data_IF_556314014264
#
_entry.id   IF_556314014264
#
_cell.length_a   1.000
_cell.length_b   1.000
_cell.length_c   1.000
_cell.angle_alpha   90.00
_cell.angle_beta   90.00
_cell.angle_gamma   90.00
#
_symmetry.space_group_name_H-M   'P 1'
#
loop_
_entity.id
_entity.type
_entity.pdbx_description
1 polymer ?
#
# COMPACT_ATOMS: atom_id res chain seq x y z
N UNK A 1 21.82 16.00 28.10
CA UNK A 1 21.20 15.63 27.05
C UNK A 1 20.20 14.01 27.20
N UNK A 2 19.29 14.92 27.40
CA UNK A 2 18.04 14.23 27.45
C UNK A 2 16.60 14.50 27.30
N UNK A 3 16.75 15.71 26.55
CA UNK A 3 15.48 16.35 26.16
C UNK A 3 14.92 15.46 24.66
N UNK A 4 15.79 15.53 23.72
CA UNK A 4 15.62 14.84 22.66
C UNK A 4 14.93 13.27 22.14
N UNK A 5 14.87 12.58 23.55
CA UNK A 5 14.57 11.37 23.47
C UNK A 5 12.91 11.12 23.46
N UNK A 6 12.57 12.18 24.65
CA UNK A 6 11.63 12.25 24.52
C UNK A 6 10.20 12.48 23.94
N UNK A 7 10.97 13.59 22.70
CA UNK A 7 10.27 14.17 22.07
C UNK A 7 10.00 12.91 20.75
N UNK A 8 11.09 12.21 20.73
CA UNK A 8 10.60 10.87 19.57
C UNK A 8 9.68 10.17 19.54
N UNK A 9 9.49 10.07 21.37
CA UNK A 9 8.37 9.10 21.71
C UNK A 9 7.06 9.00 21.35
N UNK A 10 6.97 10.53 21.76
CA UNK A 10 5.53 11.25 21.19
C UNK A 10 5.16 11.32 19.72
N UNK A 11 6.10 11.53 19.08
CA UNK A 11 6.39 11.17 17.84
C UNK A 11 5.63 10.11 16.70
N UNK A 12 5.63 9.18 17.82
CA UNK A 12 5.54 7.70 17.23
C UNK A 12 4.18 7.69 17.77
N UNK A 13 3.79 8.08 18.95
CA UNK A 13 2.42 8.55 19.61
C UNK A 13 1.23 9.25 19.19
N UNK A 14 1.88 9.91 17.80
CA UNK A 14 1.54 11.09 16.95
C UNK A 14 0.74 10.16 15.98
N UNK A 15 1.80 9.23 15.24
CA UNK A 15 2.05 8.29 13.89
C UNK A 15 1.05 7.47 13.96
N UNK A 16 0.81 6.75 15.53
CA UNK A 16 -0.41 5.70 16.12
C UNK A 16 -1.66 6.58 15.78
N UNK A 17 -1.83 7.64 16.06
CA UNK A 17 -3.44 8.45 15.77
C UNK A 17 -3.39 8.56 14.21
N UNK A 18 -2.76 9.02 13.50
CA UNK A 18 -2.81 9.36 12.11
C UNK A 18 -3.37 7.88 11.41
N UNK A 19 -2.65 6.86 11.90
CA UNK A 19 -3.48 4.88 10.86
C UNK A 19 -4.54 5.14 11.11
N UNK A 20 -4.84 4.81 12.32
CA UNK A 20 -6.69 4.45 12.36
C UNK A 20 -7.47 5.48 11.77
N UNK A 21 -6.91 6.67 11.28
CA UNK A 21 -8.37 7.63 10.56
C UNK A 21 -7.89 7.37 9.06
N UNK A 22 -6.96 6.83 8.57
CA UNK A 22 -7.05 6.74 6.98
C UNK A 22 -7.86 5.26 6.34
N UNK A 23 -8.68 4.30 7.40
CA UNK A 23 -9.44 3.48 7.07
C UNK A 23 -11.02 3.76 6.66
N UNK A 24 -11.17 5.18 7.42
CA UNK A 24 -12.49 6.27 7.56
C UNK A 24 -12.85 6.80 5.61
N UNK A 25 -11.97 7.52 5.15
CA UNK A 25 -11.91 8.34 4.24
C UNK A 25 -12.56 7.48 2.53
N UNK A 26 -12.36 6.04 3.15
CA UNK A 26 -12.58 5.68 1.50
C UNK A 26 -13.83 5.11 1.17
N UNK A 27 -14.75 6.30 1.86
CA UNK A 27 -16.46 5.90 1.20
C UNK A 27 -17.15 6.75 1.06
N UNK A 28 -16.90 8.14 0.82
CA UNK A 28 -17.56 9.45 0.80
C UNK A 28 -17.11 10.13 -0.37
N UNK A 29 -17.58 9.43 -1.53
CA UNK A 29 -17.18 10.23 -2.96
C UNK A 29 -17.99 9.82 -3.79
N UNK A 30 -19.09 9.58 -4.06
CA UNK A 30 -19.65 8.82 -5.43
C UNK A 30 -20.67 10.08 -5.56
N UNK A 31 -20.63 10.97 -6.41
CA UNK A 31 -21.51 11.80 -7.16
C UNK A 31 -20.90 12.95 -8.22
N UNK A 32 -21.13 12.53 -9.29
CA UNK A 32 -22.24 12.67 -10.24
C UNK A 32 -22.00 13.73 -11.20
N UNK A 33 -22.35 13.71 -12.44
CA UNK A 33 -22.84 14.86 -13.49
C UNK A 33 -21.57 15.76 -14.16
N UNK A 34 -21.04 15.41 -15.19
CA UNK A 34 -21.09 16.43 -15.95
C UNK A 34 -21.51 15.95 -17.68
N UNK A 35 -22.33 15.72 -18.06
CA UNK A 35 -23.49 15.67 -19.17
C UNK A 35 -22.89 16.24 -19.90
N UNK A 36 -22.79 15.04 -21.25
CA UNK A 36 -22.92 15.58 -22.57
C UNK A 36 -22.85 16.60 -23.63
N UNK A 37 -21.84 16.47 -25.11
CA UNK A 37 -22.52 16.63 -26.17
C UNK A 37 -20.86 16.37 -27.09
N UNK A 38 -20.76 16.20 -28.17
CA UNK A 38 -19.29 15.90 -29.33
C UNK A 38 -20.05 17.32 -29.87
N UNK A 39 -18.68 18.25 -30.59
CA UNK A 39 -18.74 19.17 -31.67
C UNK A 39 -18.19 18.56 -32.73
N UNK A 40 -18.76 18.80 -33.64
CA UNK A 40 -18.39 18.37 -34.77
C UNK A 40 -17.00 18.38 -36.31
N UNK A 41 -16.72 17.52 -37.08
CA UNK A 41 -15.43 17.60 -37.47
C UNK A 41 -15.54 19.09 -38.71
N UNK A 42 -14.17 19.94 -38.68
CA UNK A 42 -13.57 20.66 -39.40
C UNK A 42 -12.58 21.90 -39.41
N UNK A 43 -11.72 21.73 -40.20
CA UNK A 43 -10.88 23.55 -40.14
C UNK A 43 -9.57 22.93 -38.95
N UNK A 44 -8.43 22.58 -39.05
CA UNK A 44 -7.19 22.68 -38.35
C UNK A 44 -7.25 24.47 -38.18
N UNK A 45 -6.89 24.69 -36.51
CA UNK A 45 -5.38 25.76 -36.59
C UNK A 45 -4.93 25.55 -35.52
N UNK A 46 -3.72 25.20 -35.62
CA UNK A 46 -2.49 25.17 -34.28
C UNK A 46 -2.24 26.28 -33.62
N UNK A 47 -2.82 26.97 -32.66
CA UNK A 47 -3.01 28.23 -32.55
C UNK A 47 -2.61 28.46 -30.64
N UNK A 48 -1.43 28.79 -30.65
CA UNK A 48 -0.50 29.52 -29.38
C UNK A 48 -0.68 29.02 -27.88
N UNK A 49 0.89 28.79 -27.82
CA UNK A 49 1.16 29.29 -26.20
C UNK A 49 0.75 30.43 -25.93
N UNK A 50 -0.61 30.53 -25.19
CA UNK A 50 -0.79 31.73 -24.30
C UNK A 50 -0.26 31.30 -22.29
N UNK A 51 -0.49 32.29 -21.85
CA UNK A 51 0.25 32.52 -20.40
C UNK A 51 -0.91 31.40 -19.74
N UNK A 52 -1.75 30.89 -20.20
CA UNK A 52 -2.06 29.83 -19.28
C UNK A 52 -1.50 28.28 -19.82
N UNK A 53 0.00 27.98 -19.90
CA UNK A 53 0.22 27.20 -20.02
C UNK A 53 1.07 26.63 -18.46
N UNK A 54 1.63 27.62 -17.57
CA UNK A 54 1.41 27.37 -16.21
C UNK A 54 0.68 26.81 -15.47
N UNK A 55 -0.76 27.52 -15.51
CA UNK A 55 -1.62 26.26 -14.56
C UNK A 55 -1.85 25.32 -14.44
N UNK A 56 -1.96 24.52 -16.46
CA UNK A 56 -2.14 23.26 -16.97
C UNK A 56 -0.62 22.54 -16.29
N UNK A 57 0.11 23.04 -16.47
CA UNK A 57 1.33 22.56 -15.87
C UNK A 57 1.55 22.20 -14.39
N UNK A 58 1.25 23.26 -13.65
CA UNK A 58 1.10 22.80 -12.11
C UNK A 58 -0.09 21.76 -12.26
N UNK A 59 -1.46 22.01 -12.45
CA UNK A 59 -2.42 20.74 -12.27
C UNK A 59 -1.78 19.48 -12.87
N UNK A 60 -0.69 19.39 -14.24
CA UNK A 60 -0.10 17.78 -14.17
C UNK A 60 0.58 17.73 -12.84
N UNK A 61 1.24 18.52 -12.80
CA UNK A 61 2.44 18.20 -11.54
C UNK A 61 1.71 17.73 -10.12
N UNK A 62 0.60 18.40 -9.86
CA UNK A 62 -0.19 17.89 -8.58
C UNK A 62 -0.57 16.65 -9.27
N UNK A 63 -1.40 16.46 -10.12
CA UNK A 63 -1.76 14.84 -10.76
C UNK A 63 -1.12 13.76 -10.40
N UNK A 64 0.17 14.29 -11.28
CA UNK A 64 1.43 13.09 -11.05
C UNK A 64 2.44 13.05 -9.29
N UNK A 65 2.16 13.98 -8.72
CA UNK A 65 2.27 14.03 -6.97
C UNK A 65 1.46 13.13 -6.49
N UNK A 66 0.05 13.27 -6.34
CA UNK A 66 -0.97 12.45 -6.29
C UNK A 66 -1.20 11.15 -6.74
N UNK A 67 -0.79 10.58 -7.80
CA UNK A 67 0.05 9.11 -8.32
C UNK A 67 0.66 8.64 -7.57
N UNK A 68 1.83 9.33 -7.87
CA UNK A 68 3.28 8.67 -6.77
C UNK A 68 3.17 8.92 -5.09
N UNK A 69 2.34 9.73 -4.32
CA UNK A 69 1.73 9.70 -3.38
C UNK A 69 0.83 7.98 -3.03
N UNK A 70 0.13 7.80 -4.44
CA UNK A 70 -0.45 6.94 -3.82
C UNK A 70 -0.08 5.00 -4.03
N UNK A 71 1.07 5.34 -4.89
CA UNK A 71 2.01 4.35 -5.08
C UNK A 71 2.90 3.84 -4.23
N UNK A 72 3.29 4.97 -3.32
CA UNK A 72 4.30 4.90 -2.05
C UNK A 72 3.81 4.49 -0.67
N UNK A 73 1.82 4.47 -0.91
CA UNK A 73 1.49 3.97 0.29
C UNK A 73 0.90 2.86 0.28
N UNK A 74 0.61 1.93 -1.73
CA UNK A 74 0.42 0.65 -1.76
C UNK A 74 2.38 0.48 -1.93
N UNK A 75 2.99 0.78 -1.94
CA UNK A 75 4.25 0.09 -1.87
C UNK A 75 5.01 -0.26 -0.31
N UNK A 76 4.08 0.97 0.83
CA UNK A 76 3.97 1.01 2.36
C UNK A 76 3.52 -0.14 2.41
N UNK A 77 1.98 -0.50 2.16
CA UNK A 77 1.50 -1.49 2.62
C UNK A 77 1.45 -2.58 1.93
N UNK A 78 2.31 -3.29 0.85
CA UNK A 78 3.05 -4.21 1.05
C UNK A 78 4.56 -4.57 1.56
N UNK A 79 4.80 -3.82 1.72
CA UNK A 79 5.93 -3.78 2.60
C UNK A 79 5.97 -4.23 3.77
N UNK A 80 4.71 -3.88 4.45
CA UNK A 80 3.99 -3.80 5.90
C UNK A 80 3.42 -5.38 5.99
N UNK A 81 2.52 -6.02 4.99
CA UNK A 81 2.37 -7.15 4.40
C UNK A 81 3.43 -8.41 4.33
N UNK A 82 4.91 -8.11 3.80
CA UNK A 82 5.60 -8.87 4.03
C UNK A 82 6.89 -8.78 5.27
N UNK A 83 6.16 -8.20 6.33
CA UNK A 83 6.66 -7.64 7.33
C UNK A 83 5.93 -9.21 8.48
N UNK A 84 4.70 -8.57 8.15
CA UNK A 84 3.77 -9.34 9.13
C UNK A 84 3.99 -11.26 8.91
N UNK A 85 4.11 -11.28 7.35
CA UNK A 85 4.47 -12.66 6.76
C UNK A 85 5.35 -13.18 7.63
N UNK A 86 6.72 -12.39 7.46
CA UNK A 86 7.39 -12.69 8.17
C UNK A 86 7.57 -13.05 9.45
N UNK A 87 6.72 -12.56 10.19
CA UNK A 87 6.65 -13.29 11.45
C UNK A 87 6.11 -14.40 12.26
N UNK A 88 5.16 -14.89 11.25
CA UNK A 88 4.73 -16.25 11.24
C UNK A 88 5.60 -17.63 10.69
N UNK A 89 6.70 -17.24 10.32
CA UNK A 89 7.97 -18.12 9.66
C UNK A 89 8.74 -18.27 10.96
N UNK A 90 8.90 -19.58 11.02
CA UNK A 90 9.63 -20.16 12.02
C UNK A 90 11.37 -19.33 11.96
N UNK A 91 11.95 -19.58 13.41
CA UNK A 91 13.12 -19.02 12.91
C UNK A 91 13.53 -17.70 12.99
N UNK A 92 12.67 -16.54 12.86
CA UNK A 92 12.80 -15.29 11.90
C UNK A 92 13.54 -14.69 12.60
N UNK A 93 13.82 -14.56 13.99
CA UNK A 93 14.57 -13.61 14.96
C UNK A 93 15.67 -13.85 14.71
N UNK A 94 16.09 -12.55 13.95
CA UNK A 94 17.34 -11.63 13.95
C UNK A 94 17.97 -12.11 12.25
N UNK A 95 17.22 -12.48 12.00
CA UNK A 95 17.60 -13.10 10.05
C UNK A 95 17.24 -11.80 9.53
N UNK A 96 18.04 -11.66 8.41
CA UNK A 96 17.15 -10.75 6.89
C UNK A 96 16.94 -11.43 6.13
N UNK A 97 15.41 -11.58 5.73
CA UNK A 97 14.75 -12.35 4.85
C UNK A 97 14.58 -11.84 3.50
N UNK A 98 15.03 -12.22 2.25
CA UNK A 98 14.63 -11.69 0.79
C UNK A 98 13.05 -11.75 0.96
N UNK A 99 12.32 -10.62 0.10
CA UNK A 99 11.12 -10.85 -0.20
C UNK A 99 10.56 -12.54 -1.13
N UNK A 100 11.72 -12.83 -2.14
CA UNK A 100 11.66 -14.18 -2.35
C UNK A 100 11.50 -15.27 -1.69
N UNK A 101 12.84 -15.28 -0.34
CA UNK A 101 12.93 -16.13 0.62
C UNK A 101 11.96 -16.65 1.62
N UNK A 102 11.12 -14.63 1.61
CA UNK A 102 9.85 -14.73 2.38
C UNK A 102 8.65 -15.80 1.90
N UNK A 103 8.36 -15.58 0.63
CA UNK A 103 7.55 -16.16 -0.15
C UNK A 103 7.65 -17.91 -0.48
N UNK A 104 8.97 -18.10 -0.58
CA UNK A 104 9.39 -19.56 -0.40
C UNK A 104 9.19 -20.15 0.79
N UNK A 105 9.61 -19.82 1.74
CA UNK A 105 9.46 -20.70 3.03
C UNK A 105 8.18 -20.94 3.64
N UNK A 106 7.47 -19.08 3.31
CA UNK A 106 5.75 -19.56 3.46
C UNK A 106 5.17 -20.73 2.92
N UNK A 107 5.82 -20.62 1.72
CA UNK A 107 4.90 -21.91 0.91
C UNK A 107 5.29 -23.51 1.26
N UNK A 108 6.87 -23.73 1.71
CA UNK A 108 7.25 -24.77 2.56
C UNK A 108 6.15 -24.53 3.88
N UNK A 109 6.12 -23.86 4.76
CA UNK A 109 6.14 -23.88 6.04
C UNK A 109 4.58 -24.60 6.03
N UNK A 110 3.34 -23.76 4.80
CA UNK A 110 2.12 -24.16 4.57
C UNK A 110 1.93 -25.93 4.50
N UNK A 111 2.86 -26.35 3.22
CA UNK A 111 2.74 -27.81 3.16
C UNK A 111 3.48 -28.52 4.50
N UNK A 112 4.49 -28.05 5.33
CA UNK A 112 4.42 -28.59 6.39
C UNK A 112 3.71 -28.99 7.25
N UNK A 113 2.91 -28.07 7.14
CA UNK A 113 1.39 -27.82 8.17
C UNK A 113 0.42 -28.78 7.79
N UNK A 114 0.41 -28.72 6.57
CA UNK A 114 -0.60 -29.80 6.08
C UNK A 114 -0.95 -31.21 6.37
N UNK A 115 0.53 -31.92 6.03
CA UNK A 115 1.32 -33.14 6.22
C UNK A 115 1.00 -33.18 7.40
N UNK A 116 1.77 -32.41 8.84
CA UNK A 116 1.62 -32.29 10.20
C UNK A 116 -0.14 -32.64 10.66
N UNK A 117 -0.91 -31.93 10.02
CA UNK A 117 -2.24 -32.33 10.10
C UNK A 117 -2.79 -33.23 9.77
N UNK A 118 -2.68 -33.77 8.52
CA UNK A 118 -3.14 -35.53 8.12
C UNK A 118 -2.78 -36.14 9.02
N UNK A 119 -1.46 -36.13 9.71
CA UNK A 119 -0.39 -37.28 10.26
C UNK A 119 -0.89 -37.24 11.46
N UNK A 120 -1.66 -35.98 12.51
CA UNK A 120 -2.03 -36.07 13.80
C UNK A 120 -3.79 -36.40 13.11
N UNK A 121 -4.36 -35.90 12.29
CA UNK A 121 -5.67 -36.77 12.30
C UNK A 121 -5.89 -38.20 11.83
N UNK A 122 -4.86 -38.69 11.37
CA UNK A 122 -4.61 -40.22 11.48
C UNK A 122 -4.44 -41.13 12.64
N UNK A 123 -3.80 -40.15 13.21
CA UNK A 123 -3.32 -40.90 14.50
C UNK A 123 -4.47 -41.04 15.45
N UNK A 124 -5.48 -39.63 15.86
CA UNK A 124 -6.59 -39.80 16.17
C UNK A 124 -7.83 -40.70 15.74
N UNK A 125 -7.63 -40.84 14.36
CA UNK A 125 -8.86 -41.73 13.99
C UNK A 125 -8.19 -43.33 14.60
N UNK A 126 -7.11 -43.57 14.83
CA UNK A 126 -6.26 -44.68 15.65
C UNK A 126 -6.76 -45.41 17.05
N UNK A 127 -7.23 -43.76 17.74
CA UNK A 127 -7.63 -43.86 19.30
C UNK A 127 -8.87 -43.97 19.59
#
# INVERSE_FOLDING_TARGET
MASLREDKLRMDDMQTSYDEDIGSYCSLGGGADRSDSPPVPGGGVRIHGGPGGAGMEQEKRIRREIANSNERRRMQSINAGFQSLRTLLPHHEGEKLSKAAILQQTAEYIYQLEQEKTRLLSQNCQL
#
